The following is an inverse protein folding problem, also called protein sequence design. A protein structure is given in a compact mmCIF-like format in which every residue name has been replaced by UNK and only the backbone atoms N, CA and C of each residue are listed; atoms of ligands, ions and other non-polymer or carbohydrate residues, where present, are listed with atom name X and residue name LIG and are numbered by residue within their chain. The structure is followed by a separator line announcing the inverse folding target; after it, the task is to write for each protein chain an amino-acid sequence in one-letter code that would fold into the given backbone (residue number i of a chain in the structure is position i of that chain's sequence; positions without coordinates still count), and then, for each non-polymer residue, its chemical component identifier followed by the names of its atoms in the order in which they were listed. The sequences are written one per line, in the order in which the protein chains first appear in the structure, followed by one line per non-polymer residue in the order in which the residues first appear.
data_IF_578140628671
#
_entry.id   IF_578140628671
#
_cell.length_a   1.000
_cell.length_b   1.000
_cell.length_c   1.000
_cell.angle_alpha   90.00
_cell.angle_beta   90.00
_cell.angle_gamma   90.00
#
_symmetry.space_group_name_H-M   'P 1'
#
loop_
_entity.id
_entity.type
_entity.pdbx_description
1 polymer ?
#
# COMPACT_ATOMS: atom_id res chain seq x y z
N UNK A 1 -22.60 9.44 -13.55
CA UNK A 1 -22.20 9.20 -11.99
C UNK A 1 -22.74 7.61 -11.49
N UNK A 2 -23.84 7.58 -10.98
CA UNK A 2 -24.71 6.30 -10.62
C UNK A 2 -24.57 5.53 -11.68
N UNK A 3 -24.49 4.81 -12.69
CA UNK A 3 -23.87 4.00 -13.70
C UNK A 3 -22.57 3.56 -13.22
N UNK A 4 -21.71 4.07 -13.43
CA UNK A 4 -20.52 3.93 -13.38
C UNK A 4 -19.87 3.86 -11.93
N UNK A 5 -20.93 4.20 -10.67
CA UNK A 5 -20.60 3.79 -9.39
C UNK A 5 -20.41 2.34 -9.39
N UNK A 6 -22.38 1.49 -10.27
CA UNK A 6 -22.89 0.83 -9.89
C UNK A 6 -21.77 -0.27 -10.99
N UNK A 7 -21.60 0.18 -11.96
CA UNK A 7 -20.18 -0.80 -12.98
C UNK A 7 -19.15 -1.09 -11.76
N UNK A 8 -18.54 -0.48 -11.34
CA UNK A 8 -17.78 -0.14 -10.23
C UNK A 8 -17.54 -1.18 -9.19
N UNK A 9 -19.21 -1.36 -8.51
CA UNK A 9 -19.42 -1.74 -7.27
C UNK A 9 -19.79 -3.63 -7.68
N UNK A 10 -20.38 -3.21 -8.73
CA UNK A 10 -20.44 -5.29 -8.73
C UNK A 10 -19.86 -5.84 -9.53
N UNK A 11 -18.47 -5.67 -9.74
CA UNK A 11 -17.67 -6.41 -9.78
C UNK A 11 -17.21 -7.29 -7.80
N UNK A 12 -16.79 -6.54 -7.21
CA UNK A 12 -16.83 -6.22 -5.59
C UNK A 12 -17.63 -7.22 -4.90
N UNK A 13 -18.95 -7.05 -5.28
CA UNK A 13 -19.99 -7.44 -4.83
C UNK A 13 -20.03 -9.20 -5.14
N UNK A 14 -19.80 -9.59 -6.43
CA UNK A 14 -19.88 -10.69 -7.13
C UNK A 14 -17.76 -11.63 -6.42
N UNK A 15 -17.12 -10.87 -6.61
CA UNK A 15 -15.94 -11.29 -5.61
C UNK A 15 -16.33 -11.40 -4.42
N UNK A 16 -17.07 -11.19 -3.76
CA UNK A 16 -17.47 -11.55 -2.12
C UNK A 16 -18.79 -13.01 -2.00
N UNK A 17 -19.39 -12.87 -3.04
CA UNK A 17 -20.64 -13.63 -3.32
C UNK A 17 -19.52 -14.77 -3.61
N UNK A 18 -18.72 -14.75 -4.86
CA UNK A 18 -17.88 -16.35 -5.35
C UNK A 18 -16.68 -16.51 -4.16
N UNK A 19 -16.50 -15.88 -2.92
CA UNK A 19 -15.58 -16.20 -2.06
C UNK A 19 -16.59 -17.11 -0.73
N UNK A 20 -17.50 -17.02 -0.59
CA UNK A 20 -19.18 -17.64 0.08
C UNK A 20 -19.13 -19.01 -0.94
N UNK A 21 -18.58 -19.01 -2.14
CA UNK A 21 -19.83 -19.99 -2.98
C UNK A 21 -18.51 -21.43 -3.34
N UNK A 22 -19.18 -22.16 -3.40
CA UNK A 22 -18.78 -23.81 -2.96
C UNK A 22 -17.77 -24.16 -4.74
N UNK A 23 -16.63 -24.11 -4.11
CA UNK A 23 -15.37 -24.53 -5.43
C UNK A 23 -16.02 -25.32 -6.61
N UNK A 24 -16.40 -26.36 -6.44
CA UNK A 24 -17.19 -27.40 -7.64
C UNK A 24 -17.82 -26.69 -8.19
N UNK A 25 -19.13 -26.19 -7.92
CA UNK A 25 -20.08 -24.78 -8.11
C UNK A 25 -19.69 -23.82 -8.98
N UNK A 26 -18.50 -23.14 -8.27
CA UNK A 26 -17.61 -22.06 -8.80
C UNK A 26 -16.85 -23.06 -10.16
N UNK A 27 -16.74 -23.98 -10.11
CA UNK A 27 -16.17 -24.50 -11.27
C UNK A 27 -17.19 -25.28 -12.84
N UNK A 28 -18.12 -25.04 -11.95
CA UNK A 28 -19.27 -26.19 -13.31
C UNK A 28 -19.86 -25.05 -13.80
N UNK A 29 -20.21 -24.06 -12.83
CA UNK A 29 -21.44 -23.05 -12.87
C UNK A 29 -21.14 -21.70 -13.31
N UNK A 30 -19.80 -21.36 -13.20
CA UNK A 30 -18.82 -20.15 -13.49
C UNK A 30 -19.47 -18.71 -11.78
N UNK A 31 -19.01 -18.17 -11.92
CA UNK A 31 -19.12 -16.78 -11.01
C UNK A 31 -20.74 -16.85 -11.59
N UNK A 32 -21.67 -16.25 -10.57
CA UNK A 32 -23.00 -15.93 -10.33
C UNK A 32 -22.89 -15.13 -9.00
N UNK A 33 -24.19 -14.02 -9.02
CA UNK A 33 -24.81 -13.28 -8.02
C UNK A 33 -25.75 -14.09 -7.04
N UNK A 34 -26.69 -15.37 -7.37
CA UNK A 34 -27.38 -16.18 -6.82
C UNK A 34 -26.83 -17.66 -6.87
N UNK A 35 -25.54 -17.79 -5.93
CA UNK A 35 -25.30 -19.36 -6.29
C UNK A 35 -26.14 -20.11 -5.37
N UNK A 36 -26.13 -21.78 -6.11
CA UNK A 36 -26.97 -22.74 -5.51
C UNK A 36 -26.44 -23.33 -4.28
N UNK A 37 -25.15 -22.85 -4.82
CA UNK A 37 -24.18 -23.97 -2.88
C UNK A 37 -23.30 -22.98 -2.45
N UNK A 38 -23.91 -22.78 -1.07
CA UNK A 38 -23.20 -21.71 -0.30
C UNK A 38 -21.64 -22.57 0.56
N UNK A 39 -20.81 -22.13 0.55
CA UNK A 39 -19.74 -22.84 1.24
C UNK A 39 -18.42 -21.50 1.99
N UNK A 40 -18.37 -21.76 3.22
CA UNK A 40 -17.38 -21.02 3.88
C UNK A 40 -15.92 -21.85 3.73
N UNK A 41 -15.65 -22.82 3.16
CA UNK A 41 -14.85 -23.50 3.33
C UNK A 41 -13.49 -23.38 2.83
N UNK A 42 -13.54 -21.79 1.77
CA UNK A 42 -12.38 -21.18 1.64
C UNK A 42 -11.29 -20.32 2.78
N UNK A 43 -12.79 -19.76 3.71
CA UNK A 43 -12.38 -18.93 4.25
C UNK A 43 -11.83 -19.95 6.21
N UNK A 44 -12.06 -20.69 6.34
CA UNK A 44 -11.63 -21.81 6.90
C UNK A 44 -10.33 -22.76 6.24
N UNK A 45 -10.04 -22.76 5.47
CA UNK A 45 -8.51 -22.57 4.43
C UNK A 45 -7.35 -22.18 4.91
N UNK A 46 -7.82 -20.91 5.18
CA UNK A 46 -7.12 -19.46 4.87
C UNK A 46 -6.74 -19.50 6.40
N UNK A 47 -7.69 -19.54 7.40
CA UNK A 47 -7.63 -20.06 8.90
C UNK A 47 -7.04 -20.57 9.55
N UNK A 48 -7.38 -21.81 8.83
CA UNK A 48 -6.34 -23.09 9.35
C UNK A 48 -5.10 -23.68 9.14
N UNK A 49 -4.70 -23.09 8.40
CA UNK A 49 -3.14 -22.71 7.89
C UNK A 49 -2.25 -22.28 9.06
N UNK A 50 -2.91 -22.10 10.24
CA UNK A 50 -1.80 -22.16 11.45
C UNK A 50 -2.30 -20.75 11.94
N UNK A 51 -1.72 -20.27 12.85
CA UNK A 51 -1.65 -18.90 13.16
C UNK A 51 -1.06 -17.56 12.13
N UNK A 52 -0.44 -18.20 11.16
CA UNK A 52 0.19 -17.38 9.86
C UNK A 52 -1.03 -16.12 9.85
N UNK A 53 -2.17 -16.18 9.52
CA UNK A 53 -2.97 -14.99 8.85
C UNK A 53 -3.30 -13.95 9.69
N UNK A 54 -3.37 -14.08 11.37
CA UNK A 54 -3.72 -13.34 12.12
C UNK A 54 -2.17 -12.28 12.22
N UNK A 55 -0.80 -13.64 12.41
CA UNK A 55 0.30 -12.82 12.52
C UNK A 55 0.38 -11.69 11.46
N UNK A 56 0.37 -12.14 10.09
CA UNK A 56 0.62 -11.32 8.55
C UNK A 56 -0.23 -10.44 9.11
N UNK A 57 -1.47 -10.14 9.36
CA UNK A 57 -2.50 -8.71 9.68
C UNK A 57 -1.75 -8.29 10.44
N UNK A 58 -1.21 -8.39 11.63
CA UNK A 58 -0.68 -7.74 12.89
C UNK A 58 0.57 -7.11 11.62
N UNK A 59 1.53 -7.97 11.70
CA UNK A 59 2.90 -7.31 10.70
C UNK A 59 2.39 -6.14 9.94
N UNK A 60 1.32 -6.08 8.82
CA UNK A 60 1.09 -5.20 8.15
C UNK A 60 0.22 -3.95 8.17
N UNK A 61 -0.16 -3.95 9.60
CA UNK A 61 -0.66 -3.25 10.36
C UNK A 61 0.23 -2.20 10.89
N UNK A 62 1.27 -2.68 11.88
CA UNK A 62 2.46 -2.70 12.33
C UNK A 62 3.19 -1.66 11.49
N UNK A 63 3.70 -2.20 10.13
CA UNK A 63 4.54 -1.95 9.01
C UNK A 63 3.67 -0.69 8.21
N UNK A 64 2.30 -0.68 8.03
CA UNK A 64 1.44 0.13 7.95
C UNK A 64 1.63 1.48 8.46
N UNK A 65 1.78 1.30 9.61
CA UNK A 65 1.30 3.03 10.85
C UNK A 65 2.72 2.59 10.82
N UNK A 66 3.96 2.48 10.84
CA UNK A 66 5.46 2.56 11.56
C UNK A 66 5.76 3.56 9.68
N UNK A 67 5.36 2.67 8.83
CA UNK A 67 6.04 3.33 7.49
C UNK A 67 5.37 4.31 6.73
N UNK A 68 4.19 4.85 7.23
CA UNK A 68 3.48 5.83 6.91
C UNK A 68 4.02 7.09 7.97
N UNK A 69 4.19 6.59 8.91
CA UNK A 69 4.62 7.76 10.21
C UNK A 69 6.15 8.33 9.39
N UNK A 70 6.84 7.75 9.37
CA UNK A 70 8.18 7.66 9.06
C UNK A 70 8.64 8.73 7.69
N UNK A 71 7.71 7.77 6.81
CA UNK A 71 7.49 8.43 5.19
C UNK A 71 6.89 9.44 5.61
N UNK A 72 5.77 9.88 5.54
CA UNK A 72 5.16 10.96 6.10
C UNK A 72 6.28 12.40 6.53
N UNK A 73 6.74 11.78 7.86
CA UNK A 73 7.89 12.81 8.63
C UNK A 73 9.07 13.16 7.51
N UNK A 74 9.28 12.21 6.87
CA UNK A 74 10.73 12.18 5.68
C UNK A 74 9.78 13.48 5.06
N UNK A 75 9.04 12.49 4.07
CA UNK A 75 8.20 13.78 2.49
C UNK A 75 8.01 14.79 3.34
N UNK A 76 7.17 15.21 3.97
CA UNK A 76 6.87 16.68 4.71
C UNK A 76 7.83 18.00 5.21
N UNK A 77 8.68 16.94 5.49
CA UNK A 77 10.06 17.98 6.19
C UNK A 77 10.65 18.38 4.89
N UNK A 78 11.21 17.50 3.86
CA UNK A 78 12.32 17.33 2.66
C UNK A 78 11.00 18.34 1.91
N UNK A 79 9.86 18.55 1.86
CA UNK A 79 8.94 19.33 0.64
C UNK A 79 9.05 20.91 1.57
N UNK A 80 8.77 20.85 2.98
CA UNK A 80 8.83 22.46 3.35
C UNK A 80 10.22 22.60 3.04
N UNK A 81 11.27 21.96 3.81
CA UNK A 81 12.58 22.45 2.79
C UNK A 81 13.11 22.93 1.79
N UNK A 82 12.27 22.56 0.65
CA UNK A 82 12.35 22.36 -0.75
C UNK A 82 11.21 23.30 -1.07
N UNK A 83 10.39 23.88 -0.40
CA UNK A 83 9.81 25.20 -0.21
C UNK A 83 9.89 26.50 -0.48
N UNK A 84 10.69 26.35 0.47
CA UNK A 84 11.46 27.61 1.06
C UNK A 84 12.39 28.17 -0.32
N UNK A 85 12.37 29.83 -0.46
CA UNK A 85 12.92 30.56 -1.61
C UNK A 85 14.19 30.67 -1.45
N UNK A 86 14.88 30.97 -0.07
CA UNK A 86 16.18 31.05 0.72
C UNK A 86 16.92 29.98 0.78
N UNK A 87 16.35 28.49 0.76
CA UNK A 87 17.37 27.34 0.80
C UNK A 87 18.14 27.35 -0.15
N UNK A 88 19.93 27.29 0.09
CA UNK A 88 20.43 27.32 -0.84
C UNK A 88 20.98 25.77 -1.40
N UNK A 89 21.12 25.91 -3.14
CA UNK A 89 20.68 24.42 -3.66
C UNK A 89 19.45 24.17 -3.79
N UNK A 90 18.51 24.86 -4.05
CA UNK A 90 17.12 24.41 -4.01
C UNK A 90 17.14 23.71 -5.27
N UNK A 91 17.29 24.29 -6.49
CA UNK A 91 17.13 24.00 -7.49
C UNK A 91 17.57 22.15 -7.81
N UNK A 92 18.74 22.23 -6.99
CA UNK A 92 19.55 20.99 -7.67
C UNK A 92 19.10 20.03 -6.94
N UNK A 93 18.61 20.30 -5.41
CA UNK A 93 18.67 19.43 -4.64
C UNK A 93 16.64 18.98 -4.85
N UNK A 94 15.93 19.72 -5.60
CA UNK A 94 14.42 19.36 -5.87
C UNK A 94 14.97 18.86 -7.70
N UNK A 95 16.02 18.70 -8.14
CA UNK A 95 16.02 18.28 -9.39
C UNK A 95 16.59 16.59 -9.05
N UNK A 96 17.17 16.09 -8.10
CA UNK A 96 17.91 15.09 -7.73
C UNK A 96 16.84 14.23 -7.28
N UNK A 97 15.53 15.29 -6.33
CA UNK A 97 14.50 14.21 -6.45
C UNK A 97 13.54 13.86 -7.98
N UNK A 98 13.57 14.85 -8.45
CA UNK A 98 12.64 14.85 -9.62
C UNK A 98 13.44 13.84 -10.58
N UNK A 99 14.94 13.95 -10.71
CA UNK A 99 15.42 12.99 -11.33
C UNK A 99 15.33 11.03 -10.71
N UNK A 100 14.80 11.12 -9.58
CA UNK A 100 14.75 9.56 -9.46
C UNK A 100 13.89 9.32 -9.84
N UNK A 101 12.45 10.02 -10.19
CA UNK A 101 10.94 9.41 -10.59
C UNK A 101 11.42 8.99 -12.11
N UNK A 102 12.37 9.67 -12.93
CA UNK A 102 12.91 9.47 -14.19
C UNK A 102 13.87 8.33 -14.44
N UNK A 103 14.65 7.81 -13.96
CA UNK A 103 15.78 7.22 -13.92
C UNK A 103 15.47 6.18 -12.89
N UNK A 104 15.29 4.65 -12.67
CA UNK A 104 15.30 3.60 -12.17
C UNK A 104 16.62 2.54 -12.10
N UNK A 105 17.24 1.92 -11.65
CA UNK A 105 18.60 1.04 -12.04
C UNK A 105 18.21 -0.26 -11.46
N UNK A 106 16.64 -0.69 -11.69
CA UNK A 106 16.61 -1.27 -11.62
C UNK A 106 16.22 -2.42 -10.83
N UNK A 107 15.51 -4.12 -10.60
CA UNK A 107 15.63 -4.66 -9.57
C UNK A 107 16.94 -5.40 -9.00
N UNK A 108 17.46 -5.58 -9.79
CA UNK A 108 18.81 -6.79 -9.77
C UNK A 108 20.18 -5.48 -9.03
N UNK A 109 20.23 -4.17 -9.03
CA UNK A 109 21.20 -3.12 -8.76
C UNK A 109 20.34 -2.98 -7.27
N UNK A 110 19.40 -2.40 -7.38
CA UNK A 110 18.55 -2.37 -6.12
C UNK A 110 18.71 -3.56 -5.25
N UNK A 111 18.06 -4.70 -5.37
CA UNK A 111 18.79 -5.77 -4.60
C UNK A 111 19.74 -5.70 -3.81
N UNK A 112 21.47 -6.36 -4.79
CA UNK A 112 22.52 -5.58 -4.35
C UNK A 112 22.72 -4.74 -3.28
N UNK A 113 22.28 -3.65 -3.74
CA UNK A 113 22.38 -2.57 -2.46
C UNK A 113 21.83 -2.56 -1.49
N UNK A 114 20.48 -3.15 -1.37
CA UNK A 114 20.23 -3.10 -0.12
C UNK A 114 20.53 -4.96 0.58
N UNK A 115 21.06 -5.54 -0.07
CA UNK A 115 21.14 -6.81 0.40
C UNK A 115 22.73 -7.16 1.18
N UNK A 116 24.01 -6.53 0.42
CA UNK A 116 24.91 -6.59 0.07
C UNK A 116 25.54 -4.99 0.98
N UNK A 117 25.59 -3.90 0.81
CA UNK A 117 25.97 -3.02 1.21
C UNK A 117 24.92 -2.29 2.60
N UNK A 118 23.38 -2.57 2.20
CA UNK A 118 23.37 -2.28 3.75
C UNK A 118 23.04 -2.98 4.57
N UNK A 119 23.25 -4.56 3.98
CA UNK A 119 22.43 -5.41 5.19
C UNK A 119 21.29 -6.08 5.41
N UNK A 120 20.37 -4.99 5.17
CA UNK A 120 18.77 -5.34 5.32
C UNK A 120 18.37 -6.80 4.58
N UNK A 121 18.61 -7.69 4.47
CA UNK A 121 17.94 -8.93 4.01
C UNK A 121 17.21 -9.63 5.24
N UNK A 122 16.47 -9.91 5.15
CA UNK A 122 15.81 -10.82 6.18
C UNK A 122 15.54 -9.73 7.36
N UNK A 123 15.21 -8.89 7.11
CA UNK A 123 15.12 -8.09 8.50
C UNK A 123 13.63 -7.33 8.24
N UNK A 124 13.31 -6.41 9.24
CA UNK A 124 11.70 -6.00 9.29
C UNK A 124 11.68 -4.59 8.63
N UNK A 125 13.48 -4.12 8.59
CA UNK A 125 13.94 -2.91 7.76
C UNK A 125 14.07 -3.17 5.93
N UNK A 126 13.93 -4.56 5.79
CA UNK A 126 13.41 -4.71 4.12
C UNK A 126 12.65 -4.74 3.63
N UNK A 127 11.17 -4.53 4.79
CA UNK A 127 9.84 -4.04 3.81
C UNK A 127 9.64 -3.00 4.27
N UNK A 128 10.41 -1.98 5.36
CA UNK A 128 10.04 -0.45 5.78
C UNK A 128 10.71 0.32 4.38
N UNK A 129 11.95 -0.08 4.06
CA UNK A 129 12.89 1.06 3.67
C UNK A 129 12.90 1.17 1.69
N UNK A 130 13.08 -0.08 1.35
CA UNK A 130 12.91 -0.24 -0.12
C UNK A 130 11.96 0.18 -0.89
N UNK A 131 11.81 1.46 -1.88
CA UNK A 131 11.06 2.28 -2.18
C UNK A 131 9.80 2.24 -1.96
N UNK A 132 9.36 2.83 -0.31
CA UNK A 132 8.03 2.91 -0.26
C UNK A 132 8.80 4.14 1.09
N UNK A 133 9.85 4.38 1.97
CA UNK A 133 10.19 5.42 2.84
C UNK A 133 10.03 6.38 2.03
N UNK A 134 10.56 7.09 0.67
CA UNK A 134 10.40 8.01 0.22
C UNK A 134 9.94 7.95 -1.49
N UNK A 135 8.96 8.66 -1.62
CA UNK A 135 8.15 8.98 -3.13
C UNK A 135 8.33 10.04 -3.53
N UNK A 136 9.47 10.69 -4.65
CA UNK A 136 10.09 12.16 -5.16
C UNK A 136 8.33 12.58 -5.73
N UNK A 137 7.51 11.55 -6.13
CA UNK A 137 6.09 12.14 -6.43
C UNK A 137 5.15 12.82 -5.26
N UNK A 138 5.17 11.93 -4.22
CA UNK A 138 4.45 12.55 -2.80
C UNK A 138 5.52 13.91 -2.54
N UNK A 139 6.78 14.18 -2.78
CA UNK A 139 7.71 15.22 -1.97
C UNK A 139 7.39 16.08 -3.01
N UNK A 140 7.54 16.16 -4.36
CA UNK A 140 7.47 17.76 -5.11
C UNK A 140 5.88 17.74 -5.47
N UNK A 141 4.73 17.42 -5.15
CA UNK A 141 3.09 17.32 -4.70
C UNK A 141 2.96 17.74 -3.15
N UNK A 142 3.40 17.88 -2.53
CA UNK A 142 3.67 18.56 -0.96
C UNK A 142 4.23 19.82 -1.04
N UNK A 143 5.76 19.71 -1.90
CA UNK A 143 6.44 21.00 -1.80
C UNK A 143 5.12 21.71 -2.75
N UNK A 144 4.89 21.56 -3.99
CA UNK A 144 3.91 22.31 -4.77
C UNK A 144 2.60 22.93 -3.54
N UNK A 145 1.90 22.03 -3.02
CA UNK A 145 1.20 22.95 -1.73
C UNK A 145 1.88 23.75 -0.70
N UNK A 146 3.00 23.58 -0.32
CA UNK A 146 3.54 24.09 0.10
C UNK A 146 3.86 25.64 0.05
N UNK A 147 4.03 25.78 -1.30
CA UNK A 147 4.38 26.69 -2.19
C UNK A 147 2.89 27.69 -2.23
N UNK A 148 2.20 27.18 -2.79
CA UNK A 148 0.87 27.60 -3.39
C UNK A 148 -0.28 27.82 -2.12
N UNK A 149 -0.36 26.85 -1.23
CA UNK A 149 -1.79 26.73 -0.17
C UNK A 149 -0.50 27.20 1.44
N UNK A 150 0.12 27.59 1.10
CA UNK A 150 0.63 28.51 2.53
C UNK A 150 0.76 30.14 2.30
N UNK A 151 0.02 30.59 2.78
CA UNK A 151 0.80 32.44 2.13
C UNK A 151 1.88 33.06 2.91
N UNK A 152 2.71 33.25 1.95
CA UNK A 152 3.82 33.66 2.81
C UNK A 152 3.81 34.98 3.63
N UNK A 153 2.75 35.62 3.44
CA UNK A 153 2.65 36.66 4.76
C UNK A 153 2.24 36.21 5.93
N UNK A 154 1.69 35.18 6.10
CA UNK A 154 1.68 34.44 7.51
C UNK A 154 2.82 33.78 7.87
N UNK A 155 3.81 33.36 7.17
CA UNK A 155 5.09 32.75 7.56
C UNK A 155 5.90 34.16 8.00
N UNK A 156 6.05 34.97 7.09
CA UNK A 156 6.44 36.63 7.74
C UNK A 156 6.04 36.48 8.70
N UNK A 157 4.43 36.75 9.21
CA UNK A 157 4.09 37.45 10.52
C UNK A 157 4.65 36.71 11.58
N UNK A 158 4.67 35.02 11.39
CA UNK A 158 5.58 34.03 12.44
C UNK A 158 6.84 34.18 12.58
N UNK A 159 7.36 34.98 11.91
CA UNK A 159 9.11 35.38 12.03
C UNK A 159 9.10 36.45 12.48
N UNK A 160 8.22 37.74 12.27
CA UNK A 160 8.40 39.00 12.92
C UNK A 160 7.62 38.63 14.76
N UNK A 161 6.71 37.61 14.75
CA UNK A 161 6.67 37.12 15.75
C UNK A 161 7.95 36.60 16.96
N UNK A 162 9.02 36.28 16.33
CA UNK A 162 10.10 35.74 16.81
C UNK A 162 9.95 33.64 16.88
N UNK A 163 8.78 33.32 15.91
CA UNK A 163 9.04 32.23 15.80
C UNK A 163 10.59 31.61 15.37
N UNK A 164 11.40 30.84 15.39
CA UNK A 164 12.14 29.69 14.94
C UNK A 164 11.59 28.66 13.65
N UNK A 165 11.90 28.62 12.85
CA UNK A 165 11.72 27.65 11.40
C UNK A 165 11.12 26.74 11.91
N UNK A 166 11.56 25.79 13.12
CA UNK A 166 10.52 24.33 13.65
C UNK A 166 9.23 24.88 14.39
N UNK A 167 9.47 25.84 14.95
CA UNK A 167 8.16 26.53 15.26
C UNK A 167 7.04 26.50 14.71
N UNK A 168 7.56 27.80 13.20
CA UNK A 168 6.87 28.12 11.78
C UNK A 168 6.35 27.10 10.98
N UNK A 169 7.29 25.83 11.42
CA UNK A 169 6.86 24.70 10.86
C UNK A 169 5.55 23.99 11.55
N UNK A 170 6.01 23.70 12.61
CA UNK A 170 5.02 22.85 13.39
C UNK A 170 3.99 23.54 13.85
N UNK A 171 3.92 25.41 14.04
CA UNK A 171 2.37 25.94 14.75
C UNK A 171 1.76 26.50 13.28
N UNK A 172 2.22 26.89 12.37
CA UNK A 172 1.86 27.72 10.86
C UNK A 172 1.92 26.51 9.85
N UNK A 173 2.81 26.31 9.19
CA UNK A 173 2.77 25.42 7.72
C UNK A 173 2.10 24.37 7.73
N UNK A 174 2.17 23.36 8.77
CA UNK A 174 2.06 22.41 8.97
C UNK A 174 0.16 22.14 9.30
N UNK A 175 -0.12 22.61 9.96
CA UNK A 175 -1.78 23.04 10.15
C UNK A 175 -2.21 23.46 9.03
N UNK A 176 -1.76 24.64 8.28
CA UNK A 176 -2.20 24.99 6.92
C UNK A 176 -2.68 23.84 6.02
N UNK A 177 -1.45 23.22 6.06
CA UNK A 177 -1.07 21.66 5.20
C UNK A 177 -1.68 20.42 5.37
N UNK A 178 -2.67 20.77 6.64
CA UNK A 178 -3.71 19.28 6.92
C UNK A 178 -3.88 18.29 5.74
N UNK A 179 -4.81 19.32 4.69
CA UNK A 179 -5.22 18.24 3.77
C UNK A 179 -4.31 17.38 3.04
N UNK A 180 -3.59 17.92 2.54
CA UNK A 180 -1.94 17.60 1.32
C UNK A 180 -1.23 16.32 2.88
N UNK A 181 -1.09 16.78 3.85
CA UNK A 181 -0.49 16.00 4.68
C UNK A 181 -1.50 14.63 4.62
N UNK A 182 -2.89 14.41 5.12
CA UNK A 182 -3.67 13.97 5.00
C UNK A 182 -3.83 12.67 3.51
N UNK A 183 -3.55 13.42 2.65
CA UNK A 183 -3.74 13.00 1.03
C UNK A 183 -2.72 11.87 1.09
N UNK A 184 -1.43 12.58 1.23
CA UNK A 184 -0.09 12.09 1.24
C UNK A 184 0.23 10.65 2.19
N UNK A 185 -0.32 10.49 3.64
CA UNK A 185 -0.76 9.77 4.29
C UNK A 185 -1.60 8.80 4.06
N UNK A 186 -2.38 8.66 3.06
CA UNK A 186 -2.76 7.82 2.85
C UNK A 186 -2.29 7.39 1.54
N UNK A 187 -1.51 7.93 0.62
CA UNK A 187 -0.54 7.10 -0.30
C UNK A 187 0.20 6.66 0.09
N UNK A 188 1.01 6.71 1.13
CA UNK A 188 2.04 6.51 1.55
C UNK A 188 1.22 4.71 2.28
N UNK A 189 0.20 4.88 3.19
CA UNK A 189 -0.09 4.01 3.29
C UNK A 189 -1.35 2.95 2.52
N UNK A 190 -1.51 3.46 1.97
CA UNK A 190 -1.83 1.77 1.05
C UNK A 190 -0.59 1.54 0.01
N UNK A 191 0.58 2.42 -0.13
CA UNK A 191 1.26 1.69 -0.55
C UNK A 191 2.09 0.42 0.48
N UNK A 192 2.03 0.86 1.61
CA UNK A 192 2.52 -0.38 2.57
C UNK A 192 1.64 -1.50 2.60
N UNK A 193 0.34 -1.25 2.80
CA UNK A 193 -0.38 -2.05 3.18
C UNK A 193 -0.72 -2.98 1.66
N UNK A 194 -0.55 -2.71 0.44
CA UNK A 194 -0.41 -2.98 -0.39
C UNK A 194 0.71 -3.83 -0.98
N UNK A 195 1.93 -3.62 -0.02
CA UNK A 195 3.54 -4.33 -0.51
C UNK A 195 3.56 -5.94 -0.51
N UNK A 196 3.47 -6.62 -1.18
CA UNK A 196 4.02 -7.90 -1.46
C UNK A 196 5.36 -8.16 -1.70
N UNK A 197 5.88 -7.03 -2.90
CA UNK A 197 6.77 -7.45 -3.79
C UNK A 197 8.29 -7.16 -2.53
N UNK A 198 8.54 -6.30 -1.63
CA UNK A 198 9.64 -6.44 -0.70
C UNK A 198 9.80 -7.81 0.25
N UNK A 199 8.73 -8.07 0.57
CA UNK A 199 8.53 -9.52 1.10
C UNK A 199 8.82 -10.58 0.26
N UNK A 200 8.58 -10.50 -1.15
CA UNK A 200 8.55 -11.60 -1.70
C UNK A 200 10.28 -11.37 -2.13
N UNK A 201 11.02 -10.21 -2.27
CA UNK A 201 11.96 -10.34 -2.77
C UNK A 201 13.52 -10.29 -1.93
N UNK A 202 12.87 -9.78 -0.56
CA UNK A 202 13.95 -9.42 0.35
C UNK A 202 13.71 -10.56 1.75
N UNK A 203 12.65 -11.17 1.71
CA UNK A 203 12.44 -12.67 2.74
C UNK A 203 12.28 -13.47 2.66
N UNK A 204 13.56 -14.84 2.30
CA UNK A 204 13.87 -16.06 2.01
C UNK A 204 13.92 -16.79 3.25
N UNK A 205 14.13 -16.55 4.53
CA UNK A 205 14.03 -17.44 5.84
C UNK A 205 13.23 -16.98 6.44
N UNK A 206 12.87 -15.49 6.71
CA UNK A 206 11.96 -14.93 8.28
C UNK A 206 10.36 -15.18 7.49
N UNK A 207 9.80 -16.17 7.71
CA UNK A 207 8.32 -16.19 7.12
C UNK A 207 7.11 -15.64 8.29
N UNK A 208 7.87 -15.31 9.73
CA UNK A 208 7.18 -14.47 10.63
C UNK A 208 7.13 -13.12 10.55
N UNK A 209 7.73 -12.63 9.12
CA UNK A 209 7.81 -11.12 8.78
C UNK A 209 6.63 -11.34 7.99
N UNK A 210 6.37 -12.32 7.03
CA UNK A 210 5.57 -11.86 5.83
C UNK A 210 4.23 -10.66 6.24
N UNK A 211 3.93 -9.44 5.66
CA UNK A 211 3.04 -9.21 5.79
C UNK A 211 1.63 -9.87 5.07
N UNK A 212 0.49 -9.35 5.28
CA UNK A 212 -1.04 -10.19 4.95
C UNK A 212 -0.47 -10.51 2.85
N UNK A 213 -0.65 -9.14 2.13
CA UNK A 213 -0.41 -8.91 0.77
C UNK A 213 0.57 -10.23 0.63
N UNK A 214 2.24 -10.23 0.89
CA UNK A 214 2.92 -11.07 0.63
C UNK A 214 2.42 -12.70 0.72
N UNK A 215 2.24 -12.94 2.21
CA UNK A 215 1.73 -14.34 2.32
C UNK A 215 0.42 -14.74 1.79
N UNK A 216 -0.33 -14.02 1.00
CA UNK A 216 -1.58 -14.07 -0.01
C UNK A 216 -1.07 -14.67 -1.02
N UNK A 217 -0.03 -13.35 -1.58
CA UNK A 217 0.78 -13.78 -2.67
C UNK A 217 1.30 -15.57 -3.29
N UNK A 218 2.16 -15.44 -1.91
CA UNK A 218 2.93 -16.54 -1.64
C UNK A 218 1.64 -18.14 -1.66
N UNK A 219 0.56 -17.79 -1.15
CA UNK A 219 -0.79 -18.86 -1.20
C UNK A 219 -0.84 -18.90 -2.63
N UNK A 220 -1.55 -18.06 -3.44
CA UNK A 220 -1.89 -18.04 -4.50
C UNK A 220 -0.76 -18.76 -5.46
N UNK A 221 0.61 -18.83 -5.39
CA UNK A 221 1.23 -18.94 -6.31
C UNK A 221 1.39 -20.67 -5.87
N UNK A 222 1.53 -21.09 -4.58
CA UNK A 222 1.46 -22.25 -4.44
C UNK A 222 0.52 -23.24 -5.25
N UNK A 223 -1.26 -22.24 -4.86
CA UNK A 223 -1.77 -23.33 -5.17
C UNK A 223 -1.40 -23.17 -6.69
N UNK A 224 -1.57 -22.66 -7.53
CA UNK A 224 -1.09 -22.66 -9.08
C UNK A 224 0.20 -23.54 -9.38
N UNK A 225 0.83 -23.69 -8.33
CA UNK A 225 2.25 -24.52 -9.08
C UNK A 225 1.20 -26.26 -8.55
N UNK A 226 0.65 -26.44 -7.52
CA UNK A 226 -0.05 -27.18 -7.61
C UNK A 226 -0.89 -27.74 -8.32
N UNK A 227 -1.80 -27.21 -8.97
CA UNK A 227 -2.81 -27.20 -10.19
C UNK A 227 -2.41 -27.59 -11.44
N UNK A 228 -0.91 -26.91 -11.64
CA UNK A 228 -0.27 -27.31 -12.82
C UNK A 228 0.47 -28.96 -12.58
N UNK A 229 0.89 -29.02 -11.52
CA UNK A 229 1.58 -30.21 -11.51
C UNK A 229 0.60 -31.30 -11.34
N UNK A 230 -0.76 -30.86 -10.87
CA UNK A 230 -1.73 -31.84 -10.49
C UNK A 230 -2.26 -32.38 -12.19
N UNK A 231 -2.13 -31.79 -12.89
CA UNK A 231 -2.02 -31.82 -14.66
C UNK A 231 -1.25 -32.63 -15.15
N UNK A 232 -0.21 -32.62 -14.50
CA UNK A 232 1.09 -34.03 -15.19
C UNK A 232 1.46 -34.95 -13.96
N UNK A 233 0.70 -35.48 -13.14
CA UNK A 233 0.65 -36.32 -11.80
C UNK A 233 -0.69 -37.01 -12.22
N UNK A 234 -1.49 -36.83 -12.42
CA UNK A 234 -3.18 -37.38 -12.26
C UNK A 234 -2.96 -38.65 -12.87
N UNK A 235 -1.97 -39.49 -12.50
CA UNK A 235 -1.89 -40.64 -12.77
C UNK A 235 -1.75 -41.94 -11.09
N UNK A 236 -0.87 -41.08 -10.21
CA UNK A 236 -0.33 -41.54 -9.60
C UNK A 236 -1.47 -41.05 -7.92
N UNK A 237 -2.08 -40.02 -7.61
CA UNK A 237 -2.88 -39.71 -6.23
C UNK A 237 -4.21 -39.25 -6.52
N UNK A 238 -5.22 -40.53 -6.38
CA UNK A 238 -6.73 -40.67 -6.29
C UNK A 238 -7.18 -39.64 -4.67
N UNK A 239 -5.99 -39.45 -4.13
CA UNK A 239 -6.00 -38.90 -2.72
C UNK A 239 -5.85 -37.78 -2.33
N UNK A 240 -5.63 -36.42 -3.33
CA UNK A 240 -5.47 -35.18 -2.71
C UNK A 240 -7.00 -34.73 -2.89
N UNK A 241 -7.10 -34.19 -1.70
CA UNK A 241 -8.57 -33.30 -1.53
C UNK A 241 -8.18 -32.03 -2.54
N UNK A 242 -9.11 -31.89 -4.06
CA UNK A 242 -9.14 -30.93 -4.46
C UNK A 242 -8.98 -29.39 -3.82
N UNK A 243 -7.63 -28.89 -4.21
CA UNK A 243 -7.60 -27.64 -3.83
C UNK A 243 -8.47 -26.61 -3.91
N UNK A 244 -9.47 -26.28 -3.53
CA UNK A 244 -10.20 -24.67 -3.62
C UNK A 244 -9.52 -23.81 -3.88
N UNK A 245 -9.40 -23.91 -5.62
CA UNK A 245 -8.30 -22.93 -5.87
C UNK A 245 -9.05 -21.65 -6.34
N UNK A 246 -10.44 -21.47 -6.37
CA UNK A 246 -11.06 -20.49 -7.53
C UNK A 246 -11.76 -19.92 -5.99
N UNK A 247 -12.43 -20.90 -5.27
CA UNK A 247 -13.06 -19.72 -3.94
C UNK A 247 -12.02 -19.59 -2.85
N UNK A 248 -10.89 -20.23 -3.08
CA UNK A 248 -10.32 -19.52 -2.05
C UNK A 248 -9.57 -18.04 -2.49
N UNK A 249 -9.02 -18.19 -3.69
CA UNK A 249 -8.46 -16.67 -4.29
C UNK A 249 -9.68 -15.60 -4.48
N UNK A 250 -10.42 -15.89 -4.67
CA UNK A 250 -11.83 -14.97 -3.91
C UNK A 250 -11.77 -14.54 -2.68
N UNK A 251 -11.92 -15.54 -1.47
CA UNK A 251 -11.84 -15.30 -0.28
C UNK A 251 -10.31 -14.90 -0.32
N UNK A 252 -9.38 -14.93 -0.29
CA UNK A 252 -8.07 -13.87 -0.39
C UNK A 252 -8.25 -12.89 -0.62
N UNK A 253 -8.52 -12.35 -1.57
CA UNK A 253 -9.13 -11.14 -2.12
C UNK A 253 -9.48 -10.04 -1.37
N UNK A 254 -10.59 -10.92 -1.05
CA UNK A 254 -11.50 -9.96 0.33
C UNK A 254 -10.91 -9.97 1.17
N UNK A 255 -9.99 -10.50 2.04
CA UNK A 255 -9.29 -10.68 3.07
C UNK A 255 -8.34 -9.47 3.05
N UNK A 256 -7.43 -9.22 1.79
CA UNK A 256 -6.50 -8.49 1.40
C UNK A 256 -7.26 -6.89 1.36
N UNK A 257 -8.12 -6.95 0.52
CA UNK A 257 -9.30 -5.35 0.48
C UNK A 257 -9.84 -4.90 1.30
N UNK A 258 -10.43 -6.09 2.59
CA UNK A 258 -11.15 -5.31 3.49
C UNK A 258 -10.95 -4.54 4.34
N UNK A 259 -9.55 -4.66 5.28
CA UNK A 259 -9.13 -3.39 6.16
C UNK A 259 -8.98 -2.07 5.42
N UNK A 260 -8.90 -1.84 3.64
CA UNK A 260 -8.98 -0.73 3.12
C UNK A 260 -10.45 -0.15 3.13
N UNK A 261 -11.40 -1.31 2.62
CA UNK A 261 -12.62 -0.34 2.24
C UNK A 261 -13.17 0.22 4.01
N UNK A 262 -12.74 -0.64 5.07
CA UNK A 262 -12.85 -0.38 6.15
C UNK A 262 -12.45 1.05 7.01
N UNK A 263 -11.18 1.55 6.71
CA UNK A 263 -10.65 2.44 6.87
C UNK A 263 -11.07 3.42 5.85
N UNK A 264 -11.26 3.67 4.92
CA UNK A 264 -11.78 4.40 3.83
C UNK A 264 -12.63 5.36 4.27
N UNK A 265 -13.88 5.13 4.62
CA UNK A 265 -14.58 6.28 5.21
C UNK A 265 -14.05 7.62 6.33
N UNK A 266 -13.18 6.85 7.23
CA UNK A 266 -12.42 7.78 7.67
C UNK A 266 -11.69 8.84 7.01
N UNK A 267 -11.55 8.21 5.99
CA UNK A 267 -9.84 9.37 5.45
C UNK A 267 -10.85 9.88 4.17
N UNK A 268 -11.71 9.59 3.60
CA UNK A 268 -12.41 10.19 2.22
C UNK A 268 -12.76 11.58 2.24
N UNK A 269 -12.61 12.04 3.65
CA UNK A 269 -13.47 13.71 3.60
C UNK A 269 -12.16 14.49 3.56
N UNK A 270 -10.83 14.50 4.42
CA UNK A 270 -9.71 14.76 3.68
C UNK A 270 -9.39 14.63 2.81
N UNK A 271 -9.55 13.62 2.32
CA UNK A 271 -8.97 13.60 0.81
C UNK A 271 -9.47 14.02 -0.32
N UNK A 272 -10.48 14.41 -0.22
CA UNK A 272 -11.56 14.90 -1.24
C UNK A 272 -11.11 16.86 -1.28
N UNK A 273 -11.08 16.93 0.08
CA UNK A 273 -10.60 18.70 0.21
C UNK A 273 -8.96 18.67 -0.09
N UNK A 274 -8.10 17.73 -0.39
CA UNK A 274 -6.93 18.05 -0.33
C UNK A 274 -6.41 17.84 -1.94
N UNK A 275 -7.17 17.16 -2.65
CA UNK A 275 -7.36 17.21 -4.21
C UNK A 275 -7.49 18.39 -4.78
N UNK A 276 -8.75 18.90 -4.36
CA UNK A 276 -9.39 19.50 -5.35
C UNK A 276 -8.37 21.17 -5.04
N UNK A 277 -7.99 21.98 -3.72
CA UNK A 277 -7.29 22.34 -3.55
C UNK A 277 -5.71 22.64 -4.54
N UNK A 278 -5.19 21.39 -5.09
CA UNK A 278 -3.86 21.16 -5.99
C UNK A 278 -4.61 21.50 -7.11
N UNK A 279 -6.11 21.66 -7.64
CA UNK A 279 -6.41 20.89 -8.90
C UNK A 279 -7.18 22.87 -9.74
N UNK A 280 -7.12 23.41 -8.91
CA UNK A 280 -7.89 25.01 -9.54
C UNK A 280 -6.92 26.00 -9.41
N UNK A 281 -5.95 25.78 -10.60
CA UNK A 281 -5.81 27.18 -11.14
C UNK A 281 -6.96 27.15 -12.09
N UNK A 282 -8.19 27.85 -11.99
CA UNK A 282 -9.09 28.64 -13.07
C UNK A 282 -9.00 30.37 -13.00
#
# INVERSE_FOLDING_TARGET
MIIISLCAVIPLILMVISSFTDNDALIRDGYSFTPQEWSAYAYQYIFSSGNSVPHAYMISVVLTIVGTALGLSITTLLAYALSKKFLPGRGVLTFIVFFTMLFNGGLVPTYINYTTVFGIKNTFFALLVPNLMLNAFNVLMMKSYFVTGVPDEIMEAAYIDGANEFQAFFRVALPLAKPIVATIALFIGIGYWNDWMNGYIYLTKRTDLYSIQNLLNRMIQNIQALTQNASTVSQATQGLAAIPSVSVRMAMAVVGVLPIVIVYPFIQNNFVKGITLGGVKG
#
